data_IF_085872506147
#
_entry.id   IF_085872506147
#
_cell.length_a   1.000
_cell.length_b   1.000
_cell.length_c   1.000
_cell.angle_alpha   90.00
_cell.angle_beta   90.00
_cell.angle_gamma   90.00
#
_symmetry.space_group_name_H-M   'P 1'
#
loop_
_entity.id
_entity.type
_entity.pdbx_description
1 polymer ?
#
# COMPACT_ATOMS: atom_id res chain seq x y z
N UNK A 1 3.71 -36.00 -62.55
CA UNK A 1 4.35 -37.28 -61.36
C UNK A 1 3.78 -37.34 -60.20
N UNK A 2 2.92 -38.11 -59.99
CA UNK A 2 2.46 -39.31 -59.28
C UNK A 2 2.65 -39.87 -57.68
N UNK A 3 1.42 -38.93 -57.58
CA UNK A 3 0.98 -40.58 -56.32
C UNK A 3 2.29 -40.55 -54.75
N UNK A 4 1.65 -40.57 -53.85
CA UNK A 4 0.72 -41.93 -52.92
C UNK A 4 0.08 -41.28 -51.84
N UNK A 5 -1.25 -41.83 -51.88
CA UNK A 5 -1.70 -41.77 -50.75
C UNK A 5 -1.10 -43.19 -49.66
N UNK A 6 -1.86 -42.50 -48.35
CA UNK A 6 -1.74 -43.65 -47.66
C UNK A 6 -2.78 -43.48 -46.44
N UNK A 7 -3.71 -44.33 -46.51
CA UNK A 7 -4.93 -44.07 -45.29
C UNK A 7 -5.14 -44.99 -44.68
N UNK A 8 -5.17 -45.17 -43.29
CA UNK A 8 -5.80 -46.29 -42.42
C UNK A 8 -5.72 -46.21 -41.34
N UNK A 9 -7.01 -45.55 -40.20
CA UNK A 9 -8.63 -46.68 -40.64
C UNK A 9 -8.33 -47.32 -39.47
N UNK A 10 -8.50 -46.95 -38.32
CA UNK A 10 -9.10 -48.13 -37.19
C UNK A 10 -9.49 -46.83 -36.01
N UNK A 11 -10.37 -46.94 -35.59
CA UNK A 11 -11.40 -48.24 -35.24
C UNK A 11 -12.71 -47.48 -33.89
N UNK A 12 -13.70 -46.93 -34.19
CA UNK A 12 -14.83 -47.28 -33.17
C UNK A 12 -14.41 -48.79 -32.33
N UNK A 13 -14.47 -48.87 -30.98
CA UNK A 13 -15.52 -49.88 -30.53
C UNK A 13 -15.95 -49.36 -29.00
N UNK A 14 -17.01 -49.58 -28.85
CA UNK A 14 -18.17 -49.59 -28.16
C UNK A 14 -17.88 -50.20 -26.41
N UNK A 15 -17.82 -50.10 -25.88
CA UNK A 15 -18.07 -50.64 -24.05
C UNK A 15 -19.36 -50.00 -23.57
N UNK A 16 -21.17 -49.94 -23.88
CA UNK A 16 -21.63 -50.10 -22.84
C UNK A 16 -21.28 -51.68 -21.92
N UNK A 17 -21.67 -51.57 -20.51
CA UNK A 17 -21.92 -52.96 -19.55
C UNK A 17 -21.27 -53.26 -18.77
N UNK A 18 -21.59 -52.55 -17.96
CA UNK A 18 -21.78 -53.68 -16.67
C UNK A 18 -22.61 -53.05 -15.20
N UNK A 19 -24.31 -52.78 -15.63
CA UNK A 19 -24.87 -52.61 -14.47
C UNK A 19 -24.93 -53.58 -13.64
N UNK A 20 -24.67 -54.74 -12.46
CA UNK A 20 -25.52 -55.21 -11.89
C UNK A 20 -24.99 -56.02 -10.46
N UNK A 21 -25.19 -55.69 -9.65
CA UNK A 21 -24.93 -56.26 -7.97
C UNK A 21 -24.04 -55.80 -7.49
N UNK A 22 -24.74 -55.71 -5.98
CA UNK A 22 -24.66 -55.36 -4.66
C UNK A 22 -24.40 -54.02 -4.07
N UNK A 23 -25.80 -54.32 -2.90
CA UNK A 23 -26.07 -54.52 -2.21
C UNK A 23 -26.92 -53.80 -1.37
N UNK A 24 -28.05 -54.37 -0.34
CA UNK A 24 -29.13 -53.17 0.33
C UNK A 24 -28.14 -52.44 1.66
N UNK A 25 -28.24 -51.35 2.30
CA UNK A 25 -28.19 -51.14 3.21
C UNK A 25 -29.43 -49.85 3.71
N UNK A 26 -29.97 -50.39 3.92
CA UNK A 26 -31.40 -49.41 4.70
C UNK A 26 -31.02 -49.25 5.91
N UNK A 27 -31.26 -47.60 5.79
CA UNK A 27 -31.21 -46.65 6.47
C UNK A 27 -32.51 -45.86 6.50
N UNK A 28 -33.24 -46.07 7.76
CA UNK A 28 -34.76 -45.68 7.54
C UNK A 28 -34.59 -43.41 7.74
N UNK A 29 -35.68 -43.37 7.48
CA UNK A 29 -36.45 -42.01 7.22
C UNK A 29 -36.88 -41.64 8.92
N UNK A 30 -35.99 -40.33 9.48
CA UNK A 30 -36.51 -40.17 10.21
C UNK A 30 -37.10 -38.65 9.57
N UNK A 31 -38.24 -38.00 10.10
CA UNK A 31 -38.58 -36.71 9.58
C UNK A 31 -38.05 -35.74 10.61
N UNK A 32 -37.86 -34.98 9.49
CA UNK A 32 -37.36 -33.20 9.86
C UNK A 32 -38.78 -32.77 10.73
N UNK A 33 -38.71 -32.91 12.02
CA UNK A 33 -39.67 -31.73 12.73
C UNK A 33 -39.35 -29.92 12.00
N UNK A 34 -40.61 -29.63 11.44
CA UNK A 34 -40.45 -28.29 10.95
C UNK A 34 -41.16 -27.76 12.36
N UNK A 35 -39.82 -26.78 13.19
CA UNK A 35 -40.38 -25.66 13.96
C UNK A 35 -40.74 -24.35 13.41
N UNK A 36 -42.12 -24.18 13.85
CA UNK A 36 -43.08 -23.01 13.65
C UNK A 36 -41.71 -22.32 14.79
N UNK A 37 -41.40 -20.85 13.91
CA UNK A 37 -41.67 -19.94 14.76
C UNK A 37 -42.05 -18.45 14.36
N UNK A 38 -43.71 -18.45 14.16
CA UNK A 38 -44.19 -17.20 14.26
C UNK A 38 -44.18 -16.84 15.30
N UNK A 39 -43.28 -15.41 16.03
CA UNK A 39 -43.71 -14.94 16.52
C UNK A 39 -43.42 -13.70 16.50
N UNK A 40 -44.26 -12.78 15.97
CA UNK A 40 -43.87 -11.19 15.73
C UNK A 40 -42.76 -10.55 16.63
N UNK A 41 -41.98 -9.95 16.21
CA UNK A 41 -41.00 -8.76 17.28
C UNK A 41 -41.76 -7.67 17.19
N UNK A 42 -42.47 -7.61 18.43
CA UNK A 42 -42.89 -6.15 18.84
C UNK A 42 -41.38 -5.24 19.32
N UNK A 43 -41.61 -4.27 18.25
CA UNK A 43 -40.16 -3.21 18.30
C UNK A 43 -40.55 -2.13 19.06
N UNK A 44 -41.06 -2.03 20.42
CA UNK A 44 -41.92 -0.70 20.41
C UNK A 44 -40.14 -0.04 21.20
N UNK A 45 -39.68 0.77 20.41
CA UNK A 45 -39.23 2.16 20.23
C UNK A 45 -39.45 2.97 21.33
N UNK A 46 -39.55 2.90 22.62
CA UNK A 46 -39.53 4.22 23.71
C UNK A 46 -38.76 5.42 23.21
N UNK A 47 -39.74 6.34 22.87
CA UNK A 47 -39.57 7.39 22.23
C UNK A 47 -39.54 8.65 23.58
N UNK A 48 -38.11 8.46 24.29
CA UNK A 48 -37.68 9.40 25.43
C UNK A 48 -37.59 10.96 24.36
N UNK A 49 -38.76 11.50 25.02
CA UNK A 49 -39.19 12.94 24.54
C UNK A 49 -38.13 14.15 24.68
N UNK A 50 -37.18 14.25 24.14
CA UNK A 50 -36.45 15.90 24.10
C UNK A 50 -37.54 16.85 24.27
N UNK A 51 -37.19 17.56 25.32
CA UNK A 51 -38.22 18.82 25.96
C UNK A 51 -37.00 19.74 25.76
N UNK A 52 -38.28 20.74 24.58
CA UNK A 52 -37.14 21.91 23.88
C UNK A 52 -37.42 23.04 24.32
N UNK A 53 -37.76 23.20 25.88
CA UNK A 53 -37.81 24.75 26.32
C UNK A 53 -36.96 25.08 27.39
N UNK A 54 -35.24 25.37 27.13
CA UNK A 54 -34.29 26.40 27.75
C UNK A 54 -33.96 27.12 27.11
N UNK A 55 -34.66 28.49 27.80
CA UNK A 55 -33.68 29.04 26.31
C UNK A 55 -32.11 29.70 26.69
N UNK A 56 -31.16 29.56 25.88
CA UNK A 56 -29.72 29.95 25.71
C UNK A 56 -29.70 31.18 25.71
N UNK A 57 -29.26 31.71 27.19
CA UNK A 57 -28.45 33.18 27.28
C UNK A 57 -26.85 32.81 27.20
N UNK A 58 -27.19 34.19 25.96
CA UNK A 58 -25.87 34.63 25.11
C UNK A 58 -25.51 35.30 26.15
N UNK A 59 -24.48 35.47 27.06
CA UNK A 59 -23.81 36.28 27.57
C UNK A 59 -22.36 36.43 26.51
N UNK A 60 -22.17 37.69 25.99
CA UNK A 60 -21.58 38.26 25.23
C UNK A 60 -20.89 39.48 26.07
N UNK A 61 -19.92 39.56 26.90
CA UNK A 61 -18.90 40.22 27.30
C UNK A 61 -17.78 40.39 26.68
N UNK A 62 -17.67 41.45 25.95
CA UNK A 62 -16.24 41.43 25.62
C UNK A 62 -15.73 42.88 24.54
N UNK A 63 -15.92 43.63 25.82
CA UNK A 63 -15.05 44.73 25.52
C UNK A 63 -13.72 44.93 26.48
N UNK A 64 -13.15 44.60 26.14
CA UNK A 64 -11.59 44.96 26.43
C UNK A 64 -10.76 46.02 24.89
N UNK A 65 -10.64 47.32 24.54
CA UNK A 65 -10.29 47.81 23.70
C UNK A 65 -8.58 47.36 23.85
N UNK A 66 -8.20 46.95 22.54
CA UNK A 66 -6.69 46.98 22.12
C UNK A 66 -6.39 48.04 21.89
N UNK A 67 -5.40 48.40 22.87
CA UNK A 67 -4.15 49.85 22.84
C UNK A 67 -3.08 49.63 21.84
N UNK A 68 -2.99 49.96 20.46
CA UNK A 68 -1.80 49.61 19.35
C UNK A 68 -1.20 51.46 19.72
N UNK A 69 -0.15 51.05 21.07
CA UNK A 69 0.68 52.46 20.91
C UNK A 69 1.81 51.59 19.94
N UNK A 70 1.92 52.08 18.87
CA UNK A 70 3.64 52.27 18.49
C UNK A 70 4.45 53.37 18.05
N UNK A 71 5.61 53.23 19.86
CA UNK A 71 6.19 53.65 19.70
C UNK A 71 7.17 54.02 18.77
N UNK A 72 7.30 55.23 17.69
CA UNK A 72 8.12 55.45 17.23
C UNK A 72 9.15 56.00 17.62
N UNK A 73 10.17 55.50 17.64
CA UNK A 73 11.67 55.60 18.48
C UNK A 73 12.60 56.53 16.99
N UNK A 74 12.23 57.63 16.98
CA UNK A 74 13.40 58.39 16.09
C UNK A 74 15.08 58.51 16.21
N UNK A 75 15.40 58.42 15.27
CA UNK A 75 16.97 58.39 14.38
C UNK A 75 17.24 59.84 14.74
N UNK A 76 18.18 60.05 15.89
CA UNK A 76 19.02 61.36 15.64
C UNK A 76 19.88 61.03 15.83
N UNK A 77 20.47 61.54 14.42
CA UNK A 77 21.84 61.46 13.79
C UNK A 77 22.38 62.87 14.16
N UNK A 78 23.09 63.00 15.17
CA UNK A 78 24.27 64.13 15.25
C UNK A 78 25.13 64.24 16.47
N UNK A 79 26.41 63.47 16.05
CA UNK A 79 27.22 63.08 17.31
C UNK A 79 28.67 62.72 16.60
N UNK A 80 30.25 63.90 16.56
CA UNK A 80 30.81 64.07 15.67
C UNK A 80 32.13 62.52 16.18
N UNK A 81 32.61 61.90 15.06
CA UNK A 81 33.97 61.01 15.15
C UNK A 81 35.41 61.53 15.94
N UNK A 82 35.51 61.33 17.46
CA UNK A 82 36.82 61.56 17.32
C UNK A 82 37.86 60.15 17.63
N UNK A 83 38.85 60.10 16.80
CA UNK A 83 39.52 59.05 16.32
C UNK A 83 40.42 59.07 18.00
N UNK A 84 40.91 57.77 18.49
CA UNK A 84 42.24 57.51 19.02
C UNK A 84 42.37 56.51 18.60
N UNK A 85 43.49 56.47 18.19
CA UNK A 85 44.91 55.14 17.70
C UNK A 85 45.36 54.92 19.32
N UNK A 86 45.76 53.56 19.09
CA UNK A 86 46.92 53.28 19.83
C UNK A 86 46.58 52.47 21.01
N UNK A 87 46.63 50.83 21.14
CA UNK A 87 47.02 50.23 21.97
C UNK A 87 47.46 48.49 21.06
N UNK A 88 48.29 48.42 20.67
CA UNK A 88 48.56 46.88 20.61
C UNK A 88 48.72 45.59 22.14
N UNK A 89 47.75 45.15 21.93
CA UNK A 89 48.05 43.96 22.85
C UNK A 89 48.27 42.97 21.89
N UNK A 90 49.05 42.01 22.06
CA UNK A 90 50.16 40.76 21.61
C UNK A 90 48.51 39.79 21.34
N UNK A 91 48.28 39.11 20.75
CA UNK A 91 47.48 37.93 20.80
C UNK A 91 48.05 36.73 21.65
N UNK A 92 47.27 36.58 22.17
CA UNK A 92 47.65 34.99 22.95
C UNK A 92 47.11 33.79 21.95
N UNK A 93 48.06 33.03 21.42
CA UNK A 93 47.58 31.87 21.34
C UNK A 93 47.16 31.02 22.07
N UNK A 94 45.79 30.79 21.72
CA UNK A 94 45.15 29.53 22.46
C UNK A 94 45.31 28.35 21.67
N UNK A 95 46.05 27.84 22.34
CA UNK A 95 46.40 26.19 22.07
C UNK A 95 45.01 25.50 21.18
N UNK A 96 45.17 25.15 20.20
CA UNK A 96 44.32 24.25 20.02
C UNK A 96 44.54 23.01 20.95
N UNK A 97 43.15 22.95 21.63
CA UNK A 97 42.84 21.99 22.16
C UNK A 97 42.51 20.88 20.83
N UNK A 98 43.00 19.81 20.62
CA UNK A 98 42.72 18.72 19.58
C UNK A 98 41.60 18.24 20.43
N UNK A 99 40.22 18.11 19.61
CA UNK A 99 39.40 17.90 20.06
C UNK A 99 39.67 16.47 19.35
N UNK A 100 39.83 15.41 20.71
CA UNK A 100 39.69 13.97 20.31
C UNK A 100 38.59 13.24 19.28
N UNK A 101 39.04 12.91 18.24
CA UNK A 101 37.96 12.17 17.40
C UNK A 101 36.91 11.04 18.34
N UNK A 102 35.91 11.42 18.80
CA UNK A 102 35.05 10.24 19.39
C UNK A 102 34.71 9.32 17.97
N UNK A 103 34.14 8.09 18.14
CA UNK A 103 33.91 7.36 16.96
C UNK A 103 33.03 8.03 16.56
N UNK A 104 33.87 8.19 15.25
CA UNK A 104 32.25 8.73 14.35
C UNK A 104 31.24 7.99 14.38
N UNK A 105 30.17 8.81 14.64
CA UNK A 105 28.63 8.59 14.11
C UNK A 105 28.49 7.85 12.98
N UNK A 106 28.71 6.68 13.00
CA UNK A 106 28.44 6.28 11.09
C UNK A 106 27.47 6.95 10.79
N UNK A 107 27.29 7.57 9.49
CA UNK A 107 26.11 7.82 8.80
C UNK A 107 25.13 7.24 8.50
N UNK A 108 23.93 6.86 9.15
CA UNK A 108 23.14 5.46 8.13
C UNK A 108 23.23 5.47 7.10
N UNK A 109 24.07 4.12 6.35
CA UNK A 109 24.13 3.88 5.26
C UNK A 109 22.79 3.77 4.07
N UNK A 110 22.25 4.86 3.53
CA UNK A 110 21.29 5.05 2.80
C UNK A 110 21.18 3.56 2.23
N UNK A 111 22.01 2.86 1.46
CA UNK A 111 21.93 1.57 1.13
C UNK A 111 22.14 0.41 2.06
N UNK A 112 21.97 0.70 3.65
CA UNK A 112 21.65 -0.71 4.09
C UNK A 112 20.24 -0.60 4.14
N UNK A 113 19.06 -0.19 4.05
CA UNK A 113 17.68 -0.56 3.84
C UNK A 113 17.68 -1.62 2.92
N UNK A 114 18.30 -1.66 1.89
CA UNK A 114 18.00 -2.69 0.76
C UNK A 114 18.79 -4.45 1.36
N UNK A 115 19.54 -3.78 2.02
CA UNK A 115 20.21 -5.18 2.60
C UNK A 115 19.88 -5.89 4.12
N UNK A 116 18.60 -5.29 4.58
CA UNK A 116 18.06 -5.61 5.75
C UNK A 116 17.03 -6.95 5.05
N UNK A 117 17.36 -8.21 5.79
CA UNK A 117 16.56 -9.21 5.40
C UNK A 117 14.46 -8.70 5.26
N UNK A 118 13.95 -8.85 4.21
CA UNK A 118 12.58 -8.51 4.18
C UNK A 118 11.82 -9.27 5.67
N UNK A 119 11.45 -8.16 6.42
CA UNK A 119 10.31 -8.93 7.72
C UNK A 119 9.03 -8.10 7.12
N UNK A 120 8.15 -9.33 7.05
CA UNK A 120 6.80 -8.79 7.61
C UNK A 120 6.70 -8.81 8.98
N UNK A 121 6.03 -8.05 9.43
CA UNK A 121 5.41 -7.79 11.49
C UNK A 121 4.14 -7.70 11.69
N UNK A 122 3.51 -8.30 12.41
CA UNK A 122 2.49 -7.95 12.72
C UNK A 122 1.34 -9.61 12.31
N UNK A 123 0.50 -9.34 13.54
CA UNK A 123 0.16 -10.84 12.94
C UNK A 123 -0.94 -10.87 11.89
N UNK A 124 -1.30 -10.00 11.19
CA UNK A 124 -2.62 -10.27 9.76
C UNK A 124 -1.28 -9.99 8.86
N UNK A 125 -0.27 -9.45 8.90
CA UNK A 125 0.57 -9.55 7.53
C UNK A 125 1.30 -10.55 7.65
N UNK A 126 1.55 -11.17 9.23
CA UNK A 126 2.04 -12.90 8.75
C UNK A 126 1.21 -13.84 8.41
N UNK A 127 -0.10 -13.70 8.70
CA UNK A 127 -0.64 -14.74 8.28
C UNK A 127 -1.37 -14.89 7.00
N UNK A 128 -1.36 -13.13 6.45
CA UNK A 128 -1.78 -13.56 5.00
C UNK A 128 -0.04 -13.31 4.33
N UNK A 129 0.73 -13.67 4.59
CA UNK A 129 2.03 -14.06 4.05
C UNK A 129 2.07 -15.65 3.75
N UNK A 130 1.91 -16.10 5.17
CA UNK A 130 1.46 -17.62 5.11
C UNK A 130 0.47 -17.65 3.95
N UNK A 131 -0.88 -17.22 4.18
CA UNK A 131 -1.94 -18.04 3.32
C UNK A 131 -1.70 -17.80 1.64
N UNK A 132 -1.05 -17.17 1.47
CA UNK A 132 -0.67 -16.49 -0.31
C UNK A 132 0.50 -17.88 -1.11
N UNK A 133 0.91 -18.84 0.22
CA UNK A 133 1.68 -19.12 -0.02
C UNK A 133 3.50 -18.58 -0.53
N UNK A 134 4.09 -17.40 -0.12
CA UNK A 134 4.84 -16.98 -0.54
C UNK A 134 6.23 -17.28 0.30
N UNK A 135 7.34 -17.92 -0.32
CA UNK A 135 8.61 -18.53 0.40
C UNK A 135 8.51 -17.28 1.70
N UNK A 136 9.03 -18.12 2.64
CA UNK A 136 9.04 -17.56 4.19
C UNK A 136 10.44 -18.55 4.51
N UNK A 137 11.43 -18.34 4.80
CA UNK A 137 12.75 -18.50 6.05
C UNK A 137 12.26 -19.01 7.12
N UNK A 138 11.47 -18.06 7.83
CA UNK A 138 11.11 -18.39 9.40
C UNK A 138 10.15 -17.70 10.00
N UNK A 139 9.69 -18.38 10.49
CA UNK A 139 8.84 -17.28 11.66
C UNK A 139 9.58 -17.41 12.81
N UNK A 140 9.63 -15.82 13.67
CA UNK A 140 10.07 -15.70 14.57
C UNK A 140 8.88 -14.91 15.47
N UNK A 141 8.39 -15.66 16.99
CA UNK A 141 7.33 -15.39 17.86
C UNK A 141 8.00 -15.46 19.30
N UNK A 142 7.23 -14.75 19.89
CA UNK A 142 6.99 -14.81 21.63
C UNK A 142 7.10 -15.87 21.87
N UNK A 143 7.56 -16.33 22.91
CA UNK A 143 7.01 -17.24 23.73
C UNK A 143 5.67 -17.39 24.36
N UNK A 144 5.11 -16.60 24.75
CA UNK A 144 3.87 -16.08 25.32
C UNK A 144 2.89 -16.57 23.86
N UNK A 145 2.48 -17.33 23.63
CA UNK A 145 1.19 -17.54 22.36
C UNK A 145 -0.15 -17.21 22.80
N UNK A 146 -0.91 -16.18 22.23
CA UNK A 146 -2.50 -16.12 22.52
C UNK A 146 -2.65 -16.52 21.54
N UNK A 147 -4.37 -16.58 21.44
CA UNK A 147 -5.36 -17.36 20.37
C UNK A 147 -5.14 -17.24 19.38
N UNK A 148 -4.80 -15.55 18.51
CA UNK A 148 -4.34 -15.48 17.58
C UNK A 148 -2.99 -15.77 16.91
N UNK A 149 -2.01 -15.24 17.77
CA UNK A 149 -0.85 -16.17 17.21
C UNK A 149 -1.00 -17.53 16.90
N UNK A 150 -1.71 -18.11 17.95
CA UNK A 150 -1.27 -19.90 17.83
C UNK A 150 -2.29 -20.13 16.56
N UNK A 151 -3.65 -19.55 15.80
CA UNK A 151 -4.18 -19.94 14.45
C UNK A 151 -2.78 -19.61 13.64
N UNK A 152 -2.28 -18.32 13.96
CA UNK A 152 -1.51 -18.12 12.57
C UNK A 152 0.71 -19.44 12.77
N UNK A 153 0.63 -19.62 13.94
CA UNK A 153 1.83 -20.86 14.42
C UNK A 153 0.55 -22.57 14.00
N UNK A 154 -0.53 -22.19 13.41
CA UNK A 154 -0.57 -23.66 13.20
C UNK A 154 -0.57 -23.61 11.46
N UNK A 155 -1.46 -22.82 11.22
CA UNK A 155 -1.48 -22.51 9.61
C UNK A 155 -0.13 -22.70 8.91
N UNK A 156 1.11 -22.00 9.59
CA UNK A 156 2.56 -22.16 9.54
C UNK A 156 3.38 -23.48 9.60
N UNK A 157 2.44 -24.08 10.37
CA UNK A 157 3.17 -25.82 10.61
C UNK A 157 2.44 -26.71 9.39
N UNK A 158 1.35 -26.48 9.23
CA UNK A 158 0.76 -27.15 8.12
C UNK A 158 1.74 -26.74 6.88
N UNK A 159 2.15 -25.18 6.64
CA UNK A 159 3.08 -25.55 5.28
C UNK A 159 4.45 -25.53 5.64
N UNK A 160 5.03 -26.17 6.71
CA UNK A 160 6.36 -27.04 7.01
C UNK A 160 6.99 -25.11 6.68
N UNK A 161 6.33 -24.31 7.50
CA UNK A 161 7.35 -23.12 7.58
C UNK A 161 7.90 -23.62 8.92
N UNK A 162 9.54 -22.76 9.26
CA UNK A 162 10.13 -23.23 10.18
C UNK A 162 9.90 -21.84 11.34
N UNK A 163 8.93 -21.78 12.62
CA UNK A 163 8.89 -21.54 13.65
C UNK A 163 10.48 -21.57 14.62
N UNK A 164 10.66 -20.06 15.08
CA UNK A 164 11.49 -19.97 16.28
C UNK A 164 11.06 -19.02 17.15
N UNK A 165 11.29 -19.87 18.06
CA UNK A 165 10.75 -18.95 19.73
C UNK A 165 11.74 -17.97 20.56
N UNK A 166 11.63 -16.56 19.99
CA UNK A 166 12.63 -15.56 20.81
C UNK A 166 12.32 -15.06 21.98
N UNK A 167 12.77 -13.98 22.42
CA UNK A 167 12.34 -12.86 23.53
C UNK A 167 12.12 -12.35 23.11
N UNK A 168 10.73 -11.26 23.61
CA UNK A 168 10.60 -9.99 22.91
C UNK A 168 11.21 -8.87 22.78
N UNK A 169 12.54 -8.67 23.13
CA UNK A 169 13.72 -7.34 23.22
C UNK A 169 14.15 -8.11 21.73
N UNK A 170 14.68 -9.58 21.15
CA UNK A 170 14.60 -9.71 20.03
C UNK A 170 14.45 -9.23 18.91
N UNK A 171 12.30 -9.49 18.62
CA UNK A 171 11.65 -8.94 18.02
C UNK A 171 11.99 -7.56 17.88
N UNK A 172 11.74 -6.66 19.60
CA UNK A 172 11.72 -5.24 19.32
C UNK A 172 13.60 -4.50 18.59
N UNK A 173 14.40 -5.12 18.73
CA UNK A 173 16.13 -5.29 18.05
C UNK A 173 15.45 -5.10 16.55
N UNK A 174 15.00 -6.50 15.82
CA UNK A 174 14.86 -6.36 14.58
C UNK A 174 13.93 -5.46 13.83
N UNK A 175 12.69 -4.85 14.66
CA UNK A 175 12.40 -3.63 14.10
C UNK A 175 12.61 -2.78 14.27
N UNK A 176 13.81 -2.64 14.90
CA UNK A 176 13.82 -0.71 15.32
C UNK A 176 14.17 -0.35 14.01
N UNK A 177 15.02 -0.55 12.79
CA UNK A 177 14.92 0.31 11.50
C UNK A 177 13.36 0.18 11.22
N UNK A 178 12.59 -0.02 11.62
CA UNK A 178 10.91 0.08 11.29
C UNK A 178 10.38 0.95 11.99
N UNK A 179 10.54 1.61 13.07
CA UNK A 179 9.94 2.13 14.11
C UNK A 179 9.99 3.54 14.22
N UNK A 180 9.79 4.29 14.93
CA UNK A 180 9.19 6.11 14.94
C UNK A 180 9.42 6.44 16.39
N UNK A 181 10.61 7.65 16.46
CA UNK A 181 10.73 7.72 17.79
C UNK A 181 11.47 7.19 19.04
N UNK A 182 12.49 6.55 18.17
CA UNK A 182 13.20 5.14 19.05
C UNK A 182 11.96 4.43 19.59
N UNK A 183 11.47 4.28 19.06
CA UNK A 183 10.38 2.58 19.59
C UNK A 183 10.52 1.88 18.38
N UNK A 184 10.47 0.63 18.68
CA UNK A 184 10.59 -0.49 17.71
C UNK A 184 9.16 -0.38 16.42
N UNK A 185 9.04 -0.81 15.39
CA UNK A 185 7.96 -1.41 14.45
C UNK A 185 6.60 -2.48 15.38
N UNK A 186 5.45 -2.07 15.18
CA UNK A 186 4.85 -3.31 15.80
C UNK A 186 4.54 -4.46 15.30
N UNK A 187 5.49 -5.05 16.17
CA UNK A 187 5.62 -6.37 15.24
C UNK A 187 4.16 -7.33 16.12
N UNK A 188 3.99 -6.87 17.43
CA UNK A 188 2.64 -7.54 17.78
C UNK A 188 3.57 -9.43 18.23
N UNK A 189 4.51 -9.33 18.82
CA UNK A 189 5.00 -10.40 18.78
C UNK A 189 4.83 -11.49 17.72
N UNK A 190 5.05 -11.21 16.75
CA UNK A 190 5.29 -11.93 15.69
C UNK A 190 5.94 -11.59 14.41
N UNK A 191 7.36 -12.02 14.02
CA UNK A 191 7.60 -11.58 12.50
C UNK A 191 8.06 -12.90 11.61
N UNK A 192 8.10 -12.73 10.31
CA UNK A 192 8.27 -13.48 9.25
C UNK A 192 9.55 -13.02 8.64
N UNK A 193 10.45 -13.46 8.56
CA UNK A 193 11.78 -13.48 7.47
C UNK A 193 11.22 -13.90 6.11
N UNK A 194 11.80 -13.10 5.39
CA UNK A 194 11.12 -13.42 3.91
C UNK A 194 12.22 -13.48 2.86
N UNK A 195 12.80 -13.84 1.47
CA UNK A 195 13.41 -13.39 0.80
C UNK A 195 13.04 -12.43 0.28
N UNK A 196 14.05 -11.28 -0.58
CA UNK A 196 13.32 -10.29 -0.94
C UNK A 196 12.07 -10.28 -1.63
N UNK A 197 11.19 -9.01 -2.38
CA UNK A 197 9.80 -8.95 -2.63
C UNK A 197 10.68 -9.72 -4.33
N UNK A 198 9.88 -10.73 -4.75
CA UNK A 198 9.77 -11.29 -6.31
C UNK A 198 9.35 -10.44 -6.98
N UNK A 199 10.03 -9.35 -8.06
CA UNK A 199 9.23 -8.65 -8.83
C UNK A 199 9.00 -9.49 -10.01
N UNK A 200 8.30 -9.69 -11.09
CA UNK A 200 7.22 -9.97 -12.02
C UNK A 200 7.47 -9.56 -13.06
N UNK A 201 7.47 -10.22 -14.09
CA UNK A 201 7.53 -9.29 -15.56
C UNK A 201 5.64 -8.97 -15.79
N UNK A 202 5.58 -7.68 -16.61
CA UNK A 202 4.63 -7.78 -17.27
C UNK A 202 3.72 -8.64 -17.62
N UNK A 203 4.08 -9.46 -18.32
CA UNK A 203 3.30 -10.28 -19.08
C UNK A 203 2.55 -11.37 -17.81
N UNK A 204 3.58 -11.52 -16.25
CA UNK A 204 2.77 -12.51 -15.47
C UNK A 204 1.67 -11.57 -15.05
N UNK A 205 1.71 -10.38 -14.94
CA UNK A 205 0.37 -9.39 -14.57
C UNK A 205 -1.11 -9.78 -16.06
N UNK A 206 -0.65 -9.60 -17.05
CA UNK A 206 -1.43 -9.94 -17.92
C UNK A 206 -2.03 -11.36 -17.69
N UNK A 207 -0.96 -12.77 -17.33
CA UNK A 207 -1.72 -13.43 -17.66
C UNK A 207 -2.69 -13.86 -16.25
N UNK A 208 -2.49 -13.42 -15.33
CA UNK A 208 -3.44 -12.85 -14.13
C UNK A 208 -4.90 -12.40 -14.37
N UNK A 209 -5.03 -11.52 -15.56
CA UNK A 209 -6.01 -11.00 -15.91
C UNK A 209 -6.55 -12.42 -16.88
N UNK A 210 -5.77 -12.46 -18.01
CA UNK A 210 -5.97 -14.02 -18.47
C UNK A 210 -6.80 -15.09 -17.73
N UNK A 211 -6.20 -15.67 -16.90
CA UNK A 211 -6.45 -16.53 -15.87
C UNK A 211 -8.08 -16.28 -15.35
N UNK A 212 -8.14 -14.93 -14.54
CA UNK A 212 -9.34 -14.56 -14.04
C UNK A 212 -10.52 -14.45 -15.33
N UNK A 213 -10.27 -14.40 -16.17
CA UNK A 213 -11.27 -14.09 -17.42
C UNK A 213 -11.29 -12.73 -17.86
N UNK A 214 -11.02 -11.64 -16.76
CA UNK A 214 -11.13 -10.42 -16.81
C UNK A 214 -10.38 -9.58 -17.64
N UNK A 215 -10.87 -8.32 -18.07
CA UNK A 215 -10.45 -7.30 -18.93
C UNK A 215 -8.89 -6.64 -17.81
N UNK A 216 -7.58 -6.54 -18.19
CA UNK A 216 -6.60 -6.12 -17.79
C UNK A 216 -7.16 -4.65 -16.89
N UNK A 217 -6.53 -4.39 -15.81
CA UNK A 217 -6.65 -3.22 -15.16
C UNK A 217 -5.65 -3.84 -14.28
N UNK A 218 -4.45 -2.33 -14.58
CA UNK A 218 -2.95 -2.01 -14.35
C UNK A 218 -2.60 -0.41 -13.59
N UNK A 219 -1.93 -0.47 -12.79
CA UNK A 219 -1.37 0.45 -11.89
C UNK A 219 -0.19 0.77 -12.74
N UNK A 220 -0.02 2.06 -13.05
CA UNK A 220 1.52 2.77 -13.08
C UNK A 220 1.72 3.67 -12.54
N UNK A 221 2.98 3.38 -11.72
CA UNK A 221 3.56 4.78 -10.71
C UNK A 221 4.73 5.43 -11.39
N UNK A 222 4.37 6.82 -11.55
CA UNK A 222 5.30 7.71 -11.78
C UNK A 222 5.98 8.55 -10.72
N UNK A 223 6.88 8.31 -10.65
CA UNK A 223 7.52 9.18 -9.17
C UNK A 223 7.27 9.30 -8.11
N UNK A 224 6.19 8.18 -7.38
CA UNK A 224 6.13 7.68 -6.32
C UNK A 224 7.00 7.67 -5.37
N UNK A 225 7.82 7.78 -4.70
CA UNK A 225 9.27 7.14 -3.91
C UNK A 225 9.21 6.97 -2.75
N UNK A 226 7.81 7.60 -1.75
CA UNK A 226 7.42 6.91 -0.52
C UNK A 226 7.00 5.72 -0.56
N UNK A 227 7.74 4.82 0.41
CA UNK A 227 7.00 3.53 0.57
C UNK A 227 5.68 3.43 1.34
N UNK A 228 5.44 4.15 1.91
CA UNK A 228 3.72 4.22 2.59
C UNK A 228 2.90 4.37 1.31
N UNK A 229 3.13 5.21 0.59
CA UNK A 229 2.25 6.12 -0.61
C UNK A 229 2.08 4.21 -1.57
N UNK A 230 3.45 3.55 -1.64
CA UNK A 230 3.73 2.63 -2.52
C UNK A 230 2.53 2.00 -1.91
N UNK A 231 2.45 1.28 -0.49
CA UNK A 231 2.23 -0.07 -0.19
C UNK A 231 0.79 0.12 -0.06
N UNK A 232 0.62 1.99 0.20
CA UNK A 232 -1.19 2.03 0.41
C UNK A 232 -1.82 1.59 -1.26
N UNK A 233 -0.97 2.06 -2.27
CA UNK A 233 -1.21 2.23 -3.46
C UNK A 233 -1.84 0.28 -4.18
N UNK A 234 -0.73 -0.20 -3.06
CA UNK A 234 -0.90 -1.83 -3.53
C UNK A 234 -2.07 -1.93 -3.06
N UNK A 235 -2.30 -1.89 -1.72
CA UNK A 235 -3.22 -2.18 -0.88
C UNK A 235 -4.63 -2.03 -1.74
N UNK A 236 -5.10 -0.41 -2.48
CA UNK A 236 -5.88 -0.35 -2.68
C UNK A 236 -6.46 -1.04 -4.09
N UNK A 237 -5.20 -1.28 -4.46
CA UNK A 237 -5.02 -1.76 -6.50
C UNK A 237 -5.75 -3.27 -5.91
N UNK A 238 -5.68 -4.07 -5.05
CA UNK A 238 -5.69 -4.98 -4.71
C UNK A 238 -7.29 -5.14 -4.15
N UNK A 239 -7.71 -4.39 -3.35
CA UNK A 239 -8.81 -4.39 -2.69
C UNK A 239 -9.91 -3.71 -3.98
N UNK A 240 -9.83 -2.83 -4.91
CA UNK A 240 -10.30 -2.80 -6.32
C UNK A 240 -10.29 -3.93 -7.67
N UNK A 241 -9.53 -4.86 -7.32
CA UNK A 241 -9.51 -5.85 -8.36
C UNK A 241 -8.43 -5.25 -9.50
N UNK A 242 -7.61 -4.82 -9.05
CA UNK A 242 -6.39 -4.33 -9.95
C UNK A 242 -5.47 -6.00 -10.03
N UNK A 243 -4.78 -6.43 -11.67
CA UNK A 243 -4.35 -7.38 -11.52
C UNK A 243 -2.30 -7.47 -11.45
N UNK A 244 -2.11 -6.08 -11.48
CA UNK A 244 -0.68 -5.87 -10.87
C UNK A 244 -0.42 -3.99 -10.84
N UNK A 245 0.54 -3.90 -10.39
CA UNK A 245 1.34 -2.97 -9.82
C UNK A 245 2.56 -2.73 -10.81
N UNK A 246 2.89 -1.64 -11.87
CA UNK A 246 4.38 -1.21 -12.03
C UNK A 246 5.13 0.05 -11.92
N UNK A 247 5.79 -0.27 -11.47
CA UNK A 247 6.85 0.64 -10.61
C UNK A 247 8.61 0.57 -11.38
N UNK A 248 8.89 2.10 -11.67
CA UNK A 248 9.92 2.40 -12.19
C UNK A 248 11.39 1.91 -11.38
N UNK A 249 12.25 1.37 -11.89
CA UNK A 249 13.52 1.03 -11.42
C UNK A 249 14.27 2.30 -10.79
N UNK A 250 14.10 3.34 -11.23
CA UNK A 250 14.48 5.07 -10.37
C UNK A 250 13.68 5.86 -10.22
N UNK A 251 13.62 6.86 -9.08
CA UNK A 251 12.70 7.59 -9.17
C UNK A 251 11.24 7.04 -8.71
N UNK A 252 11.37 6.21 -7.87
CA UNK A 252 10.39 5.27 -7.32
C UNK A 252 10.99 4.79 -6.05
N UNK A 253 9.69 4.45 -5.07
CA UNK A 253 9.92 3.21 -4.39
C UNK A 253 10.01 1.99 -4.40
N UNK A 254 10.85 0.95 -3.40
CA UNK A 254 10.51 0.01 -3.75
C UNK A 254 9.88 -0.75 -2.74
N UNK A 255 9.48 -2.04 -2.96
CA UNK A 255 8.81 -2.88 -2.10
C UNK A 255 9.55 -2.81 -0.67
N UNK A 256 9.83 -2.10 -0.14
CA UNK A 256 10.58 -2.42 1.35
C UNK A 256 9.89 -3.04 2.90
N UNK A 257 10.41 -3.24 3.68
CA UNK A 257 9.46 -3.95 4.62
C UNK A 257 8.40 -2.59 5.42
N UNK A 258 8.49 -1.12 5.14
CA UNK A 258 7.68 -0.19 5.29
C UNK A 258 6.68 -0.47 3.80
N UNK A 259 6.50 -0.33 3.10
CA UNK A 259 5.62 -0.56 2.10
C UNK A 259 4.69 -1.79 2.03
N UNK A 260 5.59 -2.98 2.53
CA UNK A 260 4.79 -4.07 3.05
C UNK A 260 3.92 -3.99 4.17
N UNK A 261 4.41 -3.21 5.50
CA UNK A 261 3.28 -2.82 5.98
C UNK A 261 2.20 -1.78 5.93
N UNK A 262 2.40 -0.96 4.93
CA UNK A 262 1.51 0.08 4.66
C UNK A 262 0.38 -0.87 3.42
N UNK A 263 1.00 -1.72 3.09
CA UNK A 263 0.03 -3.25 2.23
C UNK A 263 -0.67 -3.21 3.01
N UNK A 264 -0.78 -3.76 4.28
CA UNK A 264 -1.42 -4.63 5.06
C UNK A 264 -1.46 -6.10 5.05
N UNK A 265 -0.66 -6.50 3.87
CA UNK A 265 -0.54 -7.77 3.24
C UNK A 265 -0.59 -7.99 1.84
N UNK A 266 -1.37 -7.09 1.46
CA UNK A 266 -1.97 -7.14 -0.16
C UNK A 266 -0.85 -7.19 -1.26
N UNK A 267 0.20 -7.15 -0.68
CA UNK A 267 1.53 -7.04 -1.95
C UNK A 267 2.10 -8.75 -1.83
N UNK A 268 1.52 -9.30 -1.02
CA UNK A 268 1.26 -11.10 -1.03
C UNK A 268 0.33 -11.66 -2.24
N UNK A 269 -0.30 -10.93 -2.54
CA UNK A 269 -1.12 -11.33 -3.69
C UNK A 269 -1.25 -10.56 -4.77
N UNK A 270 -0.55 -9.44 -4.63
CA UNK A 270 -0.51 -8.39 -5.97
C UNK A 270 0.87 -8.32 -6.57
N UNK A 271 0.13 -8.66 -7.71
CA UNK A 271 1.70 -8.70 -8.90
C UNK A 271 2.19 -7.55 -8.75
N UNK A 272 3.69 -7.50 -8.98
CA UNK A 272 4.56 -6.01 -8.96
C UNK A 272 5.55 -6.20 -9.92
N UNK A 273 5.39 -5.66 -11.13
CA UNK A 273 6.79 -5.71 -11.93
C UNK A 273 7.27 -4.29 -11.89
N UNK A 274 8.87 -4.34 -12.10
CA UNK A 274 9.76 -3.22 -11.91
C UNK A 274 10.26 -3.04 -13.18
N UNK A 275 10.26 -2.24 -13.59
CA UNK A 275 10.70 -2.24 -15.31
C UNK A 275 11.55 -0.45 -15.63
N UNK A 276 12.48 -0.94 -16.24
CA UNK A 276 13.79 0.09 -16.48
C UNK A 276 12.98 1.41 -17.08
N UNK A 277 11.94 1.05 -17.91
CA UNK A 277 11.36 1.90 -18.99
C UNK A 277 9.61 2.43 -18.54
N UNK A 278 9.57 2.69 -17.98
CA UNK A 278 8.21 3.22 -17.90
C UNK A 278 7.02 3.65 -19.43
N UNK A 279 7.49 4.79 -20.11
CA UNK A 279 7.54 4.95 -21.04
C UNK A 279 6.80 4.01 -22.05
N UNK A 280 8.39 2.61 -22.07
CA UNK A 280 8.27 1.27 -22.65
C UNK A 280 7.36 0.44 -22.06
N UNK A 281 6.85 0.47 -21.08
CA UNK A 281 6.20 -0.66 -20.45
C UNK A 281 4.56 -0.02 -20.70
N UNK A 282 4.39 1.37 -20.77
CA UNK A 282 2.67 1.71 -21.52
C UNK A 282 2.62 1.44 -22.88
N UNK A 283 3.78 1.60 -23.83
CA UNK A 283 3.93 0.84 -25.33
C UNK A 283 2.94 -0.02 -25.28
N UNK A 284 3.68 -1.29 -24.49
CA UNK A 284 3.89 -2.86 -24.66
C UNK A 284 2.38 -2.95 -23.94
N UNK A 285 1.97 -2.40 -23.16
CA UNK A 285 0.39 -2.20 -22.36
C UNK A 285 -0.74 -1.71 -23.43
N UNK A 286 -0.34 -1.10 -24.42
CA UNK A 286 -1.27 -0.48 -25.43
C UNK A 286 -1.20 -1.51 -26.48
N UNK A 287 -0.20 -2.38 -26.74
CA UNK A 287 0.22 -3.46 -27.82
C UNK A 287 -0.57 -4.57 -27.57
N UNK A 288 -1.10 -5.17 -26.32
CA UNK A 288 -1.94 -5.58 -25.62
C UNK A 288 -3.46 -4.97 -25.53
N UNK A 289 -3.69 -3.49 -25.99
CA UNK A 289 -5.12 -2.93 -25.87
C UNK A 289 -5.66 -2.83 -24.82
N UNK A 290 -4.72 -2.19 -24.31
CA UNK A 290 -4.92 -1.67 -23.09
C UNK A 290 -4.87 0.08 -23.02
N UNK A 291 -6.34 0.63 -22.77
CA UNK A 291 -5.87 2.34 -22.92
C UNK A 291 -5.71 2.71 -21.75
N UNK A 292 -4.51 4.08 -21.27
CA UNK A 292 -3.49 4.25 -21.07
C UNK A 292 -4.42 5.53 -20.08
N UNK A 293 -4.77 5.79 -18.96
CA UNK A 293 -5.46 6.95 -18.27
C UNK A 293 -4.38 7.53 -17.23
N UNK A 294 -4.28 8.62 -17.53
CA UNK A 294 -3.21 9.94 -16.39
C UNK A 294 -4.12 10.46 -15.46
N UNK A 295 -4.05 10.14 -14.19
CA UNK A 295 -4.39 11.09 -13.59
C UNK A 295 -3.64 12.59 -13.42
N UNK A 296 -4.36 13.61 -13.60
CA UNK A 296 -3.96 14.70 -13.56
C UNK A 296 -5.26 15.90 -13.60
N UNK A 297 -4.72 16.71 -12.79
CA UNK A 297 -6.16 18.12 -12.55
C UNK A 297 -6.37 19.03 -13.88
N UNK A 298 -5.66 18.74 -15.10
CA UNK A 298 -6.56 18.95 -16.24
C UNK A 298 -6.89 18.13 -16.95
N UNK A 299 -7.26 17.02 -16.85
CA UNK A 299 -8.19 15.99 -17.35
C UNK A 299 -9.56 15.93 -17.11
N UNK A 300 -10.00 15.09 -17.78
CA UNK A 300 -11.99 14.88 -17.63
C UNK A 300 -12.27 14.43 -16.39
N UNK A 301 -13.29 14.87 -16.08
CA UNK A 301 -13.54 14.60 -14.43
C UNK A 301 -13.79 13.46 -14.47
N UNK A 302 -13.57 12.35 -13.63
CA UNK A 302 -14.04 11.07 -12.89
C UNK A 302 -14.97 10.38 -13.27
N UNK A 303 -15.99 11.08 -12.97
CA UNK A 303 -17.77 10.73 -13.43
C UNK A 303 -17.87 10.70 -14.55
N UNK A 304 -17.28 11.36 -15.93
CA UNK A 304 -17.56 11.81 -16.98
C UNK A 304 -16.49 10.93 -17.66
N UNK A 305 -15.43 10.47 -17.25
CA UNK A 305 -14.29 9.61 -18.25
C UNK A 305 -14.75 8.12 -18.72
N UNK A 306 -14.90 7.95 -19.93
CA UNK A 306 -15.10 6.08 -19.58
C UNK A 306 -13.79 5.49 -19.22
N UNK A 307 -13.99 5.15 -18.18
CA UNK A 307 -13.03 4.15 -17.54
C UNK A 307 -12.87 2.82 -17.84
N UNK A 308 -13.91 2.16 -18.72
CA UNK A 308 -14.43 1.05 -18.64
C UNK A 308 -13.16 0.05 -19.65
N UNK A 309 -13.42 -1.66 -19.75
CA UNK A 309 -12.49 -2.22 -20.35
C UNK A 309 -11.00 -2.38 -19.58
N UNK A 310 -10.01 -2.96 -20.70
CA UNK A 310 -8.93 -2.85 -20.26
C UNK A 310 -8.31 -1.63 -19.69
N UNK A 311 -7.59 -1.60 -19.13
CA UNK A 311 -7.09 0.05 -18.39
C UNK A 311 -5.93 -0.39 -17.56
N UNK A 312 -4.60 0.41 -17.94
CA UNK A 312 -3.63 1.06 -17.49
C UNK A 312 -4.32 2.70 -17.10
N UNK A 313 -4.06 2.79 -15.61
CA UNK A 313 -4.08 3.68 -14.59
C UNK A 313 -2.48 4.47 -14.47
N UNK A 314 -2.36 5.28 -14.81
CA UNK A 314 -0.95 5.77 -14.49
C UNK A 314 -1.03 7.11 -13.15
N UNK A 315 -0.40 7.03 -12.41
CA UNK A 315 -0.52 7.79 -10.80
C UNK A 315 0.64 8.92 -10.87
N UNK A 316 0.80 9.47 -10.58
CA UNK A 316 1.94 10.70 -10.33
C UNK A 316 2.61 11.17 -9.13
N UNK A 317 3.69 11.50 -8.89
CA UNK A 317 4.26 12.20 -7.29
C UNK A 317 2.89 12.96 -7.16
N UNK A 318 3.36 13.53 -5.43
CA UNK A 318 2.46 13.93 -4.97
C UNK A 318 2.75 16.13 -5.24
N UNK A 319 3.94 15.94 -5.72
CA UNK A 319 4.73 17.45 -6.26
C UNK A 319 4.33 17.63 -7.51
N UNK A 320 4.85 16.67 -8.59
CA UNK A 320 5.34 17.13 -10.16
C UNK A 320 3.84 16.52 -11.40
N UNK A 321 3.10 15.69 -9.89
CA UNK A 321 2.20 14.73 -11.02
C UNK A 321 2.42 13.64 -11.83
N UNK A 322 1.74 13.71 -12.73
CA UNK A 322 2.29 12.62 -14.25
C UNK A 322 3.63 13.36 -14.75
N UNK A 323 4.80 12.63 -14.74
CA UNK A 323 6.41 13.62 -15.81
C UNK A 323 5.86 13.66 -17.55
N UNK A 324 5.74 14.44 -17.89
CA UNK A 324 5.58 15.56 -19.68
C UNK A 324 5.70 14.12 -20.19
N UNK A 325 7.20 13.37 -20.30
CA UNK A 325 6.84 12.17 -21.30
C UNK A 325 5.95 11.17 -21.36
N UNK A 326 5.46 11.32 -19.92
CA UNK A 326 4.89 9.88 -19.75
C UNK A 326 2.99 10.07 -19.97
N UNK A 327 3.01 11.64 -19.22
CA UNK A 327 1.78 12.14 -20.16
C UNK A 327 0.91 12.29 -21.55
N UNK A 328 2.38 12.47 -22.15
CA UNK A 328 2.34 12.47 -23.55
C UNK A 328 1.61 10.91 -24.29
N UNK A 329 1.88 10.08 -23.43
CA UNK A 329 2.03 8.72 -23.83
C UNK A 329 0.36 8.02 -23.34
N UNK A 330 -0.22 8.83 -22.72
CA UNK A 330 -1.64 8.82 -21.71
C UNK A 330 -2.60 8.96 -23.13
N UNK A 331 -3.29 7.82 -23.21
CA UNK A 331 -5.08 8.11 -24.61
C UNK A 331 -5.57 9.05 -23.93
N UNK A 332 -5.55 9.54 -22.69
CA UNK A 332 -6.96 10.42 -22.06
C UNK A 332 -6.50 10.90 -20.21
N UNK A 333 -6.57 11.66 -19.78
CA UNK A 333 -6.03 12.30 -18.57
C UNK A 333 -7.30 12.28 -17.81
N UNK A 334 -7.40 11.83 -16.73
CA UNK A 334 -8.57 11.67 -15.67
C UNK A 334 -8.39 12.36 -14.61
N UNK A 335 -9.52 13.35 -14.20
CA UNK A 335 -9.17 13.88 -12.95
C UNK A 335 -10.07 14.03 -11.86
N UNK A 336 -10.15 14.15 -10.11
CA UNK A 336 -10.91 14.38 -9.31
C UNK A 336 -11.39 15.47 -9.30
N UNK A 337 -12.32 15.72 -9.69
CA UNK A 337 -13.21 17.32 -8.77
C UNK A 337 -13.22 17.45 -7.57
N UNK A 338 -12.04 18.44 -7.22
CA UNK A 338 -12.18 18.85 -6.15
C UNK A 338 -12.77 20.64 -5.85
N UNK A 339 -13.43 20.44 -4.85
CA UNK A 339 -14.52 21.49 -4.27
C UNK A 339 -14.10 22.23 -3.16
N UNK A 340 -12.92 22.28 -2.67
CA UNK A 340 -12.00 22.99 -1.90
C UNK A 340 -10.84 23.82 -2.00
N UNK A 341 -10.30 24.43 -1.20
CA UNK A 341 -9.43 25.48 -1.23
C UNK A 341 -8.10 24.90 -1.89
N UNK A 342 -7.93 23.29 -1.30
CA UNK A 342 -6.76 22.45 -1.77
C UNK A 342 -6.73 21.63 -2.87
N UNK A 343 -6.02 21.95 -4.33
CA UNK A 343 -6.29 21.56 -5.35
C UNK A 343 -5.28 20.00 -5.98
N UNK A 344 -5.10 19.36 -4.94
CA UNK A 344 -4.83 18.15 -4.92
C UNK A 344 -4.70 17.06 -3.34
N UNK A 345 -4.82 15.56 -3.77
CA UNK A 345 -5.15 14.68 -2.76
C UNK A 345 -3.47 14.24 -2.38
N UNK A 346 -3.42 13.27 -1.32
CA UNK A 346 -2.16 12.39 -1.50
C UNK A 346 -2.06 11.30 -2.50
N UNK A 347 -0.79 11.14 -3.43
CA UNK A 347 -0.75 10.44 -4.50
C UNK A 347 -1.95 9.23 -3.86
N UNK A 348 -1.58 8.22 -2.74
CA UNK A 348 -2.40 6.77 -2.52
C UNK A 348 -3.59 7.23 -2.27
N UNK A 349 -4.51 8.05 -1.57
CA UNK A 349 -5.70 8.54 -1.78
C UNK A 349 -6.34 8.55 -3.26
N UNK A 350 -5.50 9.61 -3.85
CA UNK A 350 -6.03 9.87 -5.32
C UNK A 350 -6.05 8.65 -6.55
N UNK A 351 -5.12 7.68 -5.95
CA UNK A 351 -4.98 6.35 -6.82
C UNK A 351 -6.41 5.63 -6.51
N UNK A 352 -6.51 5.65 -5.19
CA UNK A 352 -7.86 4.61 -4.47
C UNK A 352 -8.91 5.18 -5.26
N UNK A 353 -8.98 6.80 -5.27
CA UNK A 353 -10.31 7.52 -5.65
C UNK A 353 -10.71 7.04 -6.59
N UNK A 354 -9.44 6.97 -7.75
CA UNK A 354 -9.74 6.62 -9.54
C UNK A 354 -9.97 5.35 -9.88
N UNK A 355 -9.32 4.33 -8.79
CA UNK A 355 -8.83 2.97 -8.65
C UNK A 355 -10.82 2.76 -8.30
N UNK A 356 -11.07 2.86 -7.61
CA UNK A 356 -12.94 2.39 -6.80
C UNK A 356 -13.70 3.07 -8.00
N UNK A 357 -13.65 4.06 -8.80
CA UNK A 357 -14.08 4.87 -9.94
C UNK A 357 -14.10 4.15 -11.10
N UNK A 358 -13.03 3.24 -11.50
CA UNK A 358 -12.78 2.15 -12.23
C UNK A 358 -13.66 1.34 -11.71
N UNK A 359 -13.52 0.23 -11.34
CA UNK A 359 -14.55 -0.52 -10.51
C UNK A 359 -15.98 -0.25 -10.29
N UNK A 360 -16.29 1.05 -10.12
CA UNK A 360 -17.82 1.25 -10.30
C UNK A 360 -18.26 0.95 -11.64
N UNK A 361 -17.39 1.84 -12.84
CA UNK A 361 -17.98 1.52 -14.00
C UNK A 361 -17.64 -0.17 -14.91
N UNK A 362 -16.73 -0.73 -14.42
CA UNK A 362 -17.26 -2.21 -14.33
C UNK A 362 -16.02 -2.24 -15.90
#
# INVERSE_FOLDING_TARGET
>A
MAFRDNKSGYGQKDFERDMSRRGGGNYGDKPYKKRDSDKPYDRSYGKKGYDSDRPYKKDYNSDRPYDRSYGKKGYDSDKPHKKNCDSEKPYKDKKQERYQDGPALEQPNPYAEDQLPYIVMGRNAVREAVKSGRSIDRILVIKELDGSLREVINLARDRNIQIREVDRSRLDEMCMPFGHGGKPGNHQGIIAQVPGVEYCDISDILDVARERQEKPFIILLDGVEDPHNLGSIIRSAECAGAHGVIIPKRRSASVTASACKASAGAVEYMKVARVSNLGGAIDRLKDEGLWIAGADMAGTAMDKADMKGALGLVIGSEGDGISRLIKEKCDFLVSIPMAGRIDSLNAAVAAAVLMFEKKRQG
#
